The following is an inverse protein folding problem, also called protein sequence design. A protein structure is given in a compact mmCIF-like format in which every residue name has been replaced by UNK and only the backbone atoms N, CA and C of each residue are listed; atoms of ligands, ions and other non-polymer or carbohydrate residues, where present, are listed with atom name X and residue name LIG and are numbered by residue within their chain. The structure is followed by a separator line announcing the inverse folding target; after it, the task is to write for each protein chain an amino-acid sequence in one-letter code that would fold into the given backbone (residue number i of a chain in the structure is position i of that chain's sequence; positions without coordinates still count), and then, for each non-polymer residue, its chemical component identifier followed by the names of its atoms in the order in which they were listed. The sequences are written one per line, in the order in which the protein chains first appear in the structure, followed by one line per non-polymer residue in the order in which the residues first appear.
data_IF_260487289158
#
_entry.id   IF_260487289158
#
_cell.length_a   1.000
_cell.length_b   1.000
_cell.length_c   1.000
_cell.angle_alpha   90.00
_cell.angle_beta   90.00
_cell.angle_gamma   90.00
#
_symmetry.space_group_name_H-M   'P 1'
#
loop_
_entity.id
_entity.type
_entity.pdbx_description
1 polymer ?
#
# COMPACT_ATOMS: atom_id res chain seq x y z
N UNK A 1 -4.55 -30.20 -2.31
CA UNK A 1 -3.68 -30.34 -3.29
C UNK A 1 -3.76 -29.98 -4.53
N UNK A 2 -3.20 -29.30 -5.67
CA UNK A 2 -3.65 -29.07 -6.63
C UNK A 2 -3.60 -30.19 -7.86
N UNK A 3 -4.43 -30.17 -8.67
CA UNK A 3 -4.31 -31.20 -9.40
C UNK A 3 -3.26 -31.16 -10.86
N UNK A 4 -2.70 -32.10 -10.81
CA UNK A 4 -0.82 -32.08 -12.02
C UNK A 4 -1.32 -30.99 -13.40
N UNK A 5 -2.57 -31.47 -14.21
CA UNK A 5 -2.95 -30.78 -14.96
C UNK A 5 -2.64 -29.39 -14.62
N UNK A 6 -3.37 -28.91 -13.38
CA UNK A 6 -3.38 -27.18 -13.25
C UNK A 6 -1.83 -26.91 -12.77
N UNK A 7 -1.13 -27.75 -12.04
CA UNK A 7 0.36 -27.43 -12.07
C UNK A 7 1.40 -27.52 -13.43
N UNK A 8 0.90 -27.93 -13.72
CA UNK A 8 1.72 -27.79 -15.82
C UNK A 8 0.87 -26.71 -16.34
N UNK A 9 -0.14 -26.37 -16.11
CA UNK A 9 -0.50 -24.97 -16.72
C UNK A 9 -0.41 -23.67 -16.03
N UNK A 10 -0.14 -23.86 -14.25
CA UNK A 10 0.27 -22.45 -13.87
C UNK A 10 1.88 -22.35 -14.19
N UNK A 11 2.48 -23.66 -14.38
CA UNK A 11 4.19 -23.63 -15.02
C UNK A 11 4.12 -23.41 -16.20
N UNK A 12 3.51 -23.41 -17.74
CA UNK A 12 3.31 -22.80 -18.71
C UNK A 12 3.50 -21.41 -18.52
N UNK A 13 2.45 -20.77 -17.61
CA UNK A 13 2.15 -19.47 -17.43
C UNK A 13 3.54 -18.32 -17.09
N UNK A 14 3.81 -19.35 -15.84
CA UNK A 14 4.79 -18.33 -15.03
C UNK A 14 6.25 -18.75 -15.27
N UNK A 15 6.37 -20.22 -15.31
CA UNK A 15 7.69 -21.20 -15.13
C UNK A 15 7.64 -21.42 -13.64
N UNK A 16 8.10 -22.84 -14.03
CA UNK A 16 8.84 -23.81 -12.87
C UNK A 16 8.83 -22.60 -11.53
N UNK A 17 9.85 -22.04 -11.62
CA UNK A 17 10.57 -21.21 -10.57
C UNK A 17 9.85 -19.71 -10.29
N UNK A 18 8.61 -19.81 -10.87
CA UNK A 18 7.95 -19.03 -9.77
C UNK A 18 6.23 -19.38 -9.53
N UNK A 19 6.35 -20.58 -9.77
CA UNK A 19 5.01 -21.63 -8.67
C UNK A 19 5.89 -22.24 -7.17
N UNK A 20 5.40 -21.94 -6.78
CA UNK A 20 6.07 -22.51 -5.26
C UNK A 20 4.61 -22.94 -4.25
N UNK A 21 5.68 -24.34 -3.39
CA UNK A 21 5.15 -25.23 -3.12
C UNK A 21 5.96 -25.08 -1.54
N UNK A 22 6.68 -24.78 -1.50
CA UNK A 22 7.69 -25.28 -0.11
C UNK A 22 7.04 -24.51 1.04
N UNK A 23 7.04 -25.09 2.28
CA UNK A 23 5.91 -24.55 3.49
C UNK A 23 6.32 -23.19 3.85
N UNK A 24 8.32 -22.67 3.81
CA UNK A 24 8.38 -21.42 3.85
C UNK A 24 7.84 -20.79 3.32
N UNK A 25 7.66 -20.49 1.72
CA UNK A 25 7.43 -19.75 0.90
C UNK A 25 5.30 -19.80 1.00
N UNK A 26 5.00 -20.87 1.19
CA UNK A 26 3.29 -21.09 1.89
C UNK A 26 3.38 -20.02 2.28
N UNK A 27 4.14 -20.11 3.66
CA UNK A 27 4.05 -19.13 5.13
C UNK A 27 4.08 -17.64 5.00
N UNK A 28 5.15 -17.61 3.81
CA UNK A 28 6.03 -16.24 3.72
C UNK A 28 4.60 -14.87 2.82
N UNK A 29 3.95 -16.09 2.43
CA UNK A 29 3.26 -15.16 1.18
C UNK A 29 1.81 -15.43 1.44
N UNK A 30 1.55 -16.57 1.91
CA UNK A 30 -0.25 -16.52 2.90
C UNK A 30 -0.88 -15.92 3.80
N UNK A 31 0.14 -14.94 4.60
CA UNK A 31 -0.08 -14.25 5.74
C UNK A 31 0.16 -12.71 5.66
N UNK A 32 -0.49 -11.84 6.34
CA UNK A 32 -0.30 -10.56 6.52
C UNK A 32 0.37 -10.24 7.90
N UNK A 33 0.18 -9.00 8.51
CA UNK A 33 0.28 -9.08 9.74
C UNK A 33 -0.32 -9.41 11.06
N UNK A 34 -1.45 -9.87 10.48
CA UNK A 34 -1.84 -10.07 11.89
C UNK A 34 -2.19 -11.55 12.13
N UNK A 35 -2.19 -11.78 13.23
CA UNK A 35 -1.78 -13.24 14.27
C UNK A 35 -3.21 -14.39 14.34
N UNK A 36 -4.34 -13.72 13.79
CA UNK A 36 -5.72 -14.49 14.12
C UNK A 36 -6.03 -15.82 13.46
N UNK A 37 -5.35 -15.83 11.88
CA UNK A 37 -5.00 -17.00 11.13
C UNK A 37 -3.77 -17.59 10.57
N UNK A 38 -3.61 -18.99 10.50
CA UNK A 38 -2.96 -19.66 10.14
C UNK A 38 -2.63 -19.51 8.93
N UNK A 39 -1.69 -19.28 7.75
CA UNK A 39 -1.37 -19.65 6.36
C UNK A 39 -1.88 -21.24 6.24
N UNK A 40 -2.57 -21.40 5.09
CA UNK A 40 -2.80 -22.96 4.65
C UNK A 40 -2.96 -22.55 2.50
N UNK A 41 -2.35 -21.98 2.11
CA UNK A 41 -2.40 -21.76 0.82
C UNK A 41 -2.04 -23.19 -0.54
N UNK A 42 -3.08 -23.28 -0.93
CA UNK A 42 -2.37 -24.57 -1.94
C UNK A 42 -1.11 -24.52 -2.70
N UNK A 43 -0.72 -23.40 -3.34
CA UNK A 43 0.34 -22.77 -3.71
C UNK A 43 0.53 -21.30 -3.83
N UNK A 44 1.36 -20.87 -4.04
CA UNK A 44 1.70 -19.43 -4.38
C UNK A 44 2.66 -19.42 -5.96
N UNK A 45 1.98 -18.26 -6.52
CA UNK A 45 2.11 -17.81 -7.95
C UNK A 45 2.63 -16.33 -8.42
N UNK A 46 3.60 -16.50 -8.48
CA UNK A 46 4.33 -14.94 -9.03
C UNK A 46 4.46 -14.57 -10.35
N UNK A 47 3.47 -13.60 -11.34
CA UNK A 47 2.73 -13.38 -12.16
C UNK A 47 4.05 -11.77 -12.12
N UNK A 48 4.61 -12.37 -13.82
CA UNK A 48 5.96 -11.12 -14.43
C UNK A 48 5.27 -9.98 -14.96
N UNK A 49 4.01 -9.94 -15.66
CA UNK A 49 3.12 -9.68 -16.60
C UNK A 49 1.95 -9.40 -16.23
N UNK A 50 1.07 -8.51 -16.38
CA UNK A 50 -0.22 -8.38 -16.89
C UNK A 50 -0.73 -9.22 -17.69
N UNK A 51 -0.65 -10.16 -18.45
CA UNK A 51 -1.02 -11.19 -19.20
C UNK A 51 -1.37 -12.27 -18.31
N UNK A 52 0.36 -12.82 -17.68
CA UNK A 52 1.03 -13.66 -16.83
C UNK A 52 -0.91 -13.93 -15.99
N UNK A 53 -0.72 -12.50 -15.64
CA UNK A 53 -1.57 -12.05 -14.02
C UNK A 53 -3.04 -12.66 -14.72
N UNK A 54 -3.55 -12.64 -15.96
CA UNK A 54 -4.88 -12.77 -16.44
C UNK A 54 -4.98 -14.30 -16.38
N UNK A 55 -3.85 -14.53 -17.57
CA UNK A 55 -3.66 -15.99 -17.83
C UNK A 55 -4.05 -17.16 -16.82
N UNK A 56 -3.08 -16.73 -15.62
CA UNK A 56 -4.08 -17.21 -13.90
C UNK A 56 -5.28 -16.93 -13.28
N UNK A 57 -5.71 -15.66 -13.68
CA UNK A 57 -7.63 -15.74 -13.09
C UNK A 57 -8.04 -16.19 -14.02
N UNK A 58 -8.22 -16.67 -15.53
CA UNK A 58 -8.83 -17.09 -16.17
C UNK A 58 -8.69 -19.08 -16.32
N UNK A 59 -7.58 -19.51 -15.73
CA UNK A 59 -7.04 -20.79 -15.28
C UNK A 59 -7.82 -20.80 -14.27
N UNK A 60 -7.86 -20.36 -12.67
CA UNK A 60 -8.54 -20.46 -11.43
C UNK A 60 -9.83 -20.50 -12.00
N UNK A 61 -10.39 -19.53 -12.57
CA UNK A 61 -12.02 -19.58 -12.86
C UNK A 61 -12.24 -21.19 -13.62
N UNK A 62 -11.70 -21.85 -14.56
CA UNK A 62 -12.06 -23.02 -15.07
C UNK A 62 -11.92 -23.94 -14.42
N UNK A 63 -10.63 -23.85 -13.24
CA UNK A 63 -10.77 -25.06 -12.27
C UNK A 63 -11.54 -24.60 -10.83
N UNK A 64 -12.07 -23.56 -10.47
CA UNK A 64 -13.08 -23.11 -9.78
C UNK A 64 -12.19 -23.19 -8.44
N UNK A 65 -11.10 -22.86 -8.67
CA UNK A 65 -10.35 -22.33 -7.48
C UNK A 65 -10.17 -21.02 -6.83
N UNK A 66 -9.99 -20.70 -5.97
CA UNK A 66 -9.97 -18.88 -5.38
C UNK A 66 -8.72 -18.85 -5.22
N UNK A 67 -8.63 -18.10 -5.47
CA UNK A 67 -7.38 -16.49 -5.43
C UNK A 67 -7.31 -16.07 -4.08
N UNK A 68 -5.97 -15.76 -3.54
CA UNK A 68 -5.92 -14.25 -2.79
C UNK A 68 -4.61 -13.24 -3.20
N UNK A 69 -5.15 -12.30 -3.59
CA UNK A 69 -4.04 -11.44 -4.09
C UNK A 69 -2.96 -11.08 -2.73
N UNK A 70 -1.32 -11.01 -3.00
CA UNK A 70 -1.01 -10.83 -1.94
C UNK A 70 -0.06 -9.64 -2.74
N UNK A 71 0.08 -8.47 -1.69
CA UNK A 71 1.13 -7.25 -2.09
C UNK A 71 2.15 -7.97 -1.20
N UNK A 72 2.71 -6.59 -0.64
CA UNK A 72 3.91 -6.72 1.14
C UNK A 72 3.62 -6.81 2.03
N UNK A 73 2.06 -7.28 2.52
CA UNK A 73 1.92 -8.07 3.27
C UNK A 73 1.86 -7.71 5.09
N UNK A 74 1.68 -6.24 4.36
CA UNK A 74 1.78 -5.41 6.10
C UNK A 74 0.30 -4.85 6.40
N UNK A 75 -0.50 -5.84 5.86
CA UNK A 75 -1.98 -5.04 6.56
C UNK A 75 -2.12 -5.75 7.78
N UNK A 76 -3.31 -5.37 8.02
CA UNK A 76 -3.55 -5.72 9.43
C UNK A 76 -5.06 -6.31 9.73
N UNK A 77 -5.52 -6.70 8.50
CA UNK A 77 -7.08 -6.78 8.27
C UNK A 77 -7.19 -8.20 8.00
N UNK A 78 -6.52 -9.10 7.33
CA UNK A 78 -6.13 -10.29 7.23
C UNK A 78 -6.64 -10.29 5.62
N UNK A 79 -6.66 -9.52 4.78
CA UNK A 79 -7.29 -9.23 3.36
C UNK A 79 -6.40 -10.44 2.33
N UNK A 80 -4.73 -10.43 2.89
CA UNK A 80 -4.30 -11.15 2.28
C UNK A 80 -3.53 -12.36 3.02
N UNK A 81 -4.68 -12.79 4.07
CA UNK A 81 -4.35 -14.55 4.46
C UNK A 81 -5.06 -15.52 3.50
N UNK A 82 -3.96 -16.30 3.23
CA UNK A 82 -4.96 -17.68 2.59
C UNK A 82 -4.88 -18.49 3.29
N UNK A 83 -6.01 -19.17 4.08
CA UNK A 83 -6.17 -20.00 5.04
C UNK A 83 -7.01 -21.50 4.82
N UNK A 84 -7.82 -21.05 3.35
CA UNK A 84 -8.56 -22.48 3.07
C UNK A 84 -8.45 -23.02 1.87
N UNK A 85 -6.95 -23.25 1.24
CA UNK A 85 -6.02 -24.09 0.52
C UNK A 85 -6.43 -22.96 -0.72
N UNK A 86 -6.42 -21.48 -0.83
CA UNK A 86 -6.87 -20.51 -2.13
C UNK A 86 -5.40 -20.64 -3.03
N UNK A 87 -5.19 -20.01 -3.92
CA UNK A 87 -3.79 -19.79 -4.62
C UNK A 87 -3.55 -18.24 -4.13
N UNK A 88 -2.19 -18.40 -3.67
CA UNK A 88 -1.70 -16.84 -3.70
C UNK A 88 -0.97 -16.28 -4.76
N UNK A 89 -1.96 -15.04 -5.30
CA UNK A 89 -1.23 -14.37 -7.03
C UNK A 89 -0.63 -13.45 -6.07
N UNK A 90 0.82 -13.28 -5.91
CA UNK A 90 2.16 -12.20 -5.33
C UNK A 90 2.84 -11.50 -6.60
N UNK A 91 2.49 -10.17 -6.36
CA UNK A 91 2.35 -9.22 -7.53
C UNK A 91 3.86 -8.96 -7.38
N UNK A 92 5.03 -9.17 -6.73
CA UNK A 92 5.85 -8.67 -5.99
C UNK A 92 7.29 -8.76 -7.47
N UNK A 93 6.96 -9.18 -8.58
CA UNK A 93 7.63 -9.34 -9.82
C UNK A 93 7.12 -8.07 -10.50
N UNK A 94 5.64 -7.84 -10.73
CA UNK A 94 4.72 -6.67 -11.43
C UNK A 94 5.83 -5.48 -10.82
N UNK A 95 6.71 -4.96 -10.64
CA UNK A 95 7.54 -3.58 -9.97
C UNK A 95 7.82 -2.78 -10.62
N UNK A 96 8.19 -2.89 -11.76
CA UNK A 96 9.02 -2.05 -12.48
C UNK A 96 8.69 -0.84 -12.66
N UNK A 97 9.13 0.75 -13.06
CA UNK A 97 8.84 2.15 -13.53
C UNK A 97 8.17 1.53 -14.59
N UNK A 98 7.20 2.04 -15.30
CA UNK A 98 6.66 1.71 -16.66
C UNK A 98 6.71 3.21 -17.40
N UNK A 99 6.61 4.29 -16.97
CA UNK A 99 5.91 5.72 -17.66
C UNK A 99 6.59 6.46 -16.48
N UNK A 100 6.98 7.61 -17.17
CA UNK A 100 7.18 9.09 -16.25
C UNK A 100 6.65 10.52 -17.64
N UNK A 101 5.38 11.10 -16.91
CA UNK A 101 5.38 11.93 -17.11
C UNK A 101 5.52 13.21 -16.72
N UNK A 102 6.91 13.95 -16.93
CA UNK A 102 6.94 15.46 -16.09
C UNK A 102 6.26 16.60 -15.88
N UNK A 103 5.06 16.43 -17.22
CA UNK A 103 4.53 17.45 -17.15
C UNK A 103 3.38 17.08 -16.51
N UNK A 104 3.15 16.34 -16.46
CA UNK A 104 1.33 15.87 -15.81
C UNK A 104 2.01 15.31 -14.07
N UNK A 105 3.39 15.13 -13.85
CA UNK A 105 4.00 15.07 -13.00
C UNK A 105 2.95 13.85 -11.98
N UNK A 106 3.67 12.87 -13.12
CA UNK A 106 2.63 11.39 -13.02
C UNK A 106 3.78 9.85 -13.19
N UNK A 107 3.66 9.07 -12.71
CA UNK A 107 4.53 7.87 -13.15
C UNK A 107 3.61 7.19 -12.93
N UNK A 108 3.83 5.78 -14.13
CA UNK A 108 2.72 4.54 -13.70
C UNK A 108 3.95 3.47 -13.67
N UNK A 109 3.61 2.87 -12.75
CA UNK A 109 4.29 1.61 -11.92
C UNK A 109 3.40 0.38 -11.68
N UNK A 110 4.61 -0.86 -11.91
CA UNK A 110 3.85 -2.17 -11.36
C UNK A 110 3.24 -2.26 -9.99
N UNK A 111 2.00 -2.83 -9.54
CA UNK A 111 1.41 -2.97 -8.22
C UNK A 111 2.47 -3.59 -6.74
N UNK A 112 3.79 -4.44 -7.69
CA UNK A 112 4.54 -4.81 -6.67
C UNK A 112 5.53 -3.77 -6.20
N UNK A 113 5.74 -2.49 -6.79
CA UNK A 113 6.13 -1.53 -6.52
C UNK A 113 6.24 -0.93 -4.90
N UNK A 114 7.14 -1.08 -4.09
CA UNK A 114 7.65 -0.80 -2.84
C UNK A 114 6.92 0.89 -3.00
N UNK A 115 6.90 1.48 -1.82
CA UNK A 115 6.05 2.75 -1.56
C UNK A 115 7.99 3.52 -1.32
N UNK A 116 8.79 2.86 -0.22
CA UNK A 116 9.84 3.81 0.10
C UNK A 116 10.60 3.75 -1.45
N UNK A 117 10.86 3.08 -2.41
CA UNK A 117 11.50 3.14 -3.71
C UNK A 117 10.46 3.92 -4.64
N UNK A 118 9.41 3.73 -4.57
CA UNK A 118 8.52 5.67 -5.42
C UNK A 118 8.86 6.22 -4.90
N UNK A 119 9.13 6.76 -3.48
CA UNK A 119 9.58 8.28 -2.62
C UNK A 119 10.90 8.28 -3.36
N UNK A 120 11.64 7.72 -3.71
CA UNK A 120 13.07 7.95 -4.04
C UNK A 120 12.99 8.33 -5.38
N UNK A 121 12.28 7.68 -6.23
CA UNK A 121 12.43 7.93 -7.42
C UNK A 121 11.60 9.30 -7.38
N UNK A 122 10.42 9.56 -7.47
CA UNK A 122 9.38 10.89 -7.35
C UNK A 122 11.03 12.31 -6.50
N UNK A 123 11.69 11.98 -5.72
CA UNK A 123 12.54 12.93 -4.81
C UNK A 123 13.71 13.29 -5.96
N UNK A 124 14.07 12.06 -6.83
CA UNK A 124 15.48 12.18 -7.86
C UNK A 124 14.46 12.87 -8.86
N UNK A 125 13.64 13.19 -9.17
CA UNK A 125 12.78 14.23 -10.14
C UNK A 125 12.60 15.44 -9.75
N UNK A 126 12.97 15.51 -8.34
CA UNK A 126 12.24 16.76 -7.95
C UNK A 126 10.92 17.07 -7.65
N UNK A 127 10.46 15.89 -7.42
CA UNK A 127 9.23 15.63 -6.85
C UNK A 127 8.90 14.95 -5.65
N UNK A 128 7.50 14.50 -5.03
CA UNK A 128 7.24 13.99 -3.46
C UNK A 128 6.14 13.47 -3.68
N UNK A 129 6.34 12.12 -3.50
CA UNK A 129 4.96 11.10 -3.72
C UNK A 129 4.79 11.18 -1.83
N UNK A 130 3.82 12.05 -1.30
CA UNK A 130 3.17 12.02 -0.02
C UNK A 130 2.32 11.03 0.88
N UNK A 131 2.08 9.99 0.38
CA UNK A 131 1.72 8.53 1.06
C UNK A 131 3.03 8.17 1.52
N UNK A 132 2.73 8.28 3.09
CA UNK A 132 3.63 7.58 3.99
C UNK A 132 3.31 6.84 5.58
N UNK A 133 4.00 6.23 5.52
CA UNK A 133 3.53 5.31 7.13
C UNK A 133 4.95 4.57 7.33
N UNK A 134 4.35 3.84 8.54
CA UNK A 134 5.59 2.93 9.07
C UNK A 134 5.89 1.73 8.11
N UNK A 135 5.36 1.12 7.21
CA UNK A 135 5.64 0.09 6.42
C UNK A 135 6.37 0.64 4.68
N UNK A 136 6.32 1.52 5.04
CA UNK A 136 6.70 2.18 3.87
C UNK A 136 7.83 1.09 2.87
N UNK A 137 8.78 0.90 3.71
CA UNK A 137 10.06 0.09 3.14
C UNK A 137 9.78 -1.72 2.73
N UNK A 138 7.95 -1.56 2.58
CA UNK A 138 7.97 -3.10 2.40
C UNK A 138 6.48 -3.17 2.16
N UNK A 139 5.76 -2.17 1.86
CA UNK A 139 4.66 -1.79 1.50
C UNK A 139 4.61 -1.60 0.12
N UNK A 140 3.30 -2.39 -0.65
CA UNK A 140 3.50 -2.34 -2.18
C UNK A 140 2.63 -1.58 -2.47
N UNK A 141 2.51 -0.99 -3.78
CA UNK A 141 1.51 0.32 -4.08
C UNK A 141 0.31 -0.39 -4.62
N UNK A 142 0.54 -1.57 -5.13
CA UNK A 142 -1.11 -2.21 -5.43
C UNK A 142 -2.23 -2.83 -4.17
N UNK A 143 -0.97 -2.90 -3.20
CA UNK A 143 -2.08 -2.94 -1.93
C UNK A 143 -1.89 -1.74 -0.86
N UNK A 144 -1.33 -0.47 -1.13
CA UNK A 144 -1.81 0.49 -0.61
C UNK A 144 -2.89 1.21 -1.27
N UNK A 145 -3.03 0.63 -2.58
CA UNK A 145 -4.61 0.93 -3.34
C UNK A 145 -5.43 0.34 -3.04
N UNK A 146 -5.37 -0.76 -3.03
CA UNK A 146 -6.61 -2.27 -2.48
C UNK A 146 -6.84 -1.87 -0.84
N UNK A 147 -6.43 -1.35 -0.57
CA UNK A 147 -6.98 -0.62 1.07
C UNK A 147 -6.73 0.37 1.35
N UNK A 148 -6.86 0.89 0.25
CA UNK A 148 -6.58 3.26 0.37
C UNK A 148 -5.82 3.28 1.81
N UNK A 149 -4.99 2.95 1.51
CA UNK A 149 -3.49 3.11 2.59
C UNK A 149 -4.09 4.64 3.07
N UNK A 150 -4.11 5.05 4.36
CA UNK A 150 -4.08 6.24 4.99
C UNK A 150 -2.45 6.33 5.89
N UNK A 151 -2.05 7.83 5.97
CA UNK A 151 -0.48 7.90 6.23
C UNK A 151 -0.43 8.62 7.17
N UNK A 152 0.81 8.98 7.98
CA UNK A 152 0.90 10.16 8.89
C UNK A 152 0.87 11.86 8.34
N UNK A 153 0.95 12.12 7.06
CA UNK A 153 0.16 13.16 6.05
C UNK A 153 -0.97 12.79 5.62
N UNK A 154 -1.89 12.45 6.13
CA UNK A 154 -3.32 12.36 5.33
C UNK A 154 -3.87 13.77 5.64
N UNK A 155 -3.68 14.58 7.10
CA UNK A 155 -4.10 15.77 7.07
C UNK A 155 -4.37 16.85 5.97
N UNK A 156 -2.94 16.74 5.26
CA UNK A 156 -2.51 17.79 4.22
C UNK A 156 -2.43 16.61 2.87
N UNK A 157 -2.53 16.02 2.64
CA UNK A 157 -1.98 15.09 1.62
C UNK A 157 -3.31 14.34 0.94
N UNK A 158 -4.11 13.74 2.41
CA UNK A 158 -5.27 12.65 1.73
C UNK A 158 -4.54 11.41 2.00
N UNK A 159 -5.74 10.70 1.34
CA UNK A 159 -5.18 9.27 1.80
C UNK A 159 -4.87 8.30 0.35
N UNK A 160 -4.28 7.44 -0.19
CA UNK A 160 -3.65 6.71 -1.80
C UNK A 160 -4.55 7.09 -2.77
N UNK A 161 -5.66 7.14 -2.45
CA UNK A 161 -7.00 7.29 -2.91
C UNK A 161 -6.49 8.71 -4.05
N UNK A 162 -6.73 9.75 -3.37
CA UNK A 162 -5.92 11.03 -3.88
C UNK A 162 -4.95 11.14 -5.07
N UNK A 163 -3.98 10.09 -4.88
CA UNK A 163 -3.10 10.20 -5.63
C UNK A 163 -2.79 9.09 -6.38
N UNK A 164 -3.91 8.56 -7.14
CA UNK A 164 -4.36 7.24 -8.29
C UNK A 164 -4.84 8.17 -9.41
N UNK A 165 -4.14 7.90 -10.15
CA UNK A 165 -4.74 8.92 -11.60
C UNK A 165 -5.24 7.76 -12.74
N UNK A 166 -4.96 6.46 -12.72
CA UNK A 166 -4.85 5.62 -13.86
C UNK A 166 -5.05 4.27 -13.05
N UNK A 167 -5.53 3.20 -13.45
CA UNK A 167 -5.03 2.04 -12.94
C UNK A 167 -5.35 0.57 -13.97
N UNK A 168 -4.35 -0.14 -13.90
CA UNK A 168 -4.77 -1.53 -15.24
C UNK A 168 -4.73 -2.50 -14.31
N UNK A 169 -5.96 -3.83 -14.26
CA UNK A 169 -6.34 -4.34 -13.22
C UNK A 169 -6.96 -5.89 -14.13
N UNK A 170 -6.69 -6.75 -13.67
CA UNK A 170 -7.09 -7.56 -14.08
C UNK A 170 -8.32 -8.32 -13.33
N UNK A 171 -9.66 -8.40 -13.67
CA UNK A 171 -11.32 -8.19 -12.62
C UNK A 171 -11.43 -9.61 -12.57
N UNK A 172 -12.02 -10.06 -11.73
CA UNK A 172 -12.66 -11.49 -11.30
C UNK A 172 -12.97 -12.41 -12.46
N UNK A 173 -13.42 -12.00 -14.23
CA UNK A 173 -13.51 -12.55 -14.87
C UNK A 173 -12.47 -12.86 -15.54
N UNK A 174 -11.18 -12.19 -15.46
CA UNK A 174 -10.24 -12.56 -16.33
C UNK A 174 -9.86 -11.27 -17.48
N UNK A 175 -10.33 -10.58 -17.29
CA UNK A 175 -10.41 -9.09 -18.26
C UNK A 175 -9.47 -8.02 -17.84
N UNK A 176 -8.33 -7.77 -18.78
CA UNK A 176 -8.02 -6.84 -18.26
C UNK A 176 -8.43 -5.38 -18.23
N UNK A 177 -8.65 -4.46 -17.38
CA UNK A 177 -9.26 -3.13 -17.74
C UNK A 177 -8.36 -1.79 -17.64
N UNK A 178 -8.38 -1.20 -18.42
CA UNK A 178 -7.55 0.34 -18.13
C UNK A 178 -8.40 1.33 -17.60
N UNK A 179 -8.63 1.63 -16.59
CA UNK A 179 -9.13 2.92 -16.05
C UNK A 179 -8.39 4.29 -15.76
N UNK A 180 -9.32 4.69 -16.43
CA UNK A 180 -8.59 6.58 -16.94
C UNK A 180 -7.52 6.80 -17.69
N UNK A 181 -6.51 5.99 -17.68
CA UNK A 181 -5.23 6.00 -18.33
C UNK A 181 -4.36 6.97 -17.92
N UNK A 182 -4.65 7.65 -16.69
CA UNK A 182 -4.00 8.83 -16.38
C UNK A 182 -4.52 10.24 -16.36
N UNK A 183 -5.12 10.59 -17.30
CA UNK A 183 -5.75 11.72 -17.74
C UNK A 183 -5.83 12.47 -16.15
N UNK A 184 -5.51 13.78 -16.08
CA UNK A 184 -5.68 14.59 -14.80
C UNK A 184 -7.16 15.02 -14.88
N UNK A 185 -7.61 15.21 -16.26
CA UNK A 185 -9.55 15.68 -16.14
C UNK A 185 -9.85 14.59 -16.91
N UNK A 186 -11.25 14.26 -16.40
CA UNK A 186 -11.55 13.27 -17.31
C UNK A 186 -13.08 13.61 -16.37
N UNK A 187 -14.02 13.78 -17.26
CA UNK A 187 -15.50 13.48 -16.91
C UNK A 187 -16.26 12.78 -17.38
N UNK A 188 -15.72 12.16 -18.40
CA UNK A 188 -16.51 11.00 -18.73
C UNK A 188 -16.90 10.03 -18.10
N UNK A 189 -18.63 9.72 -17.79
CA UNK A 189 -18.99 8.97 -17.67
C UNK A 189 -18.60 8.39 -15.98
N UNK A 190 -18.79 7.01 -15.70
CA UNK A 190 -18.50 7.09 -13.87
C UNK A 190 -17.06 6.69 -13.53
N UNK A 191 -15.87 7.35 -12.62
CA UNK A 191 -14.62 7.20 -12.41
C UNK A 191 -14.73 5.55 -11.47
N UNK A 192 -14.98 4.58 -12.48
CA UNK A 192 -14.35 3.12 -11.80
C UNK A 192 -13.12 3.02 -11.14
N UNK A 193 -12.43 3.66 -11.11
CA UNK A 193 -10.98 3.48 -9.94
C UNK A 193 -11.47 3.44 -8.81
N UNK A 194 -12.26 3.97 -8.14
CA UNK A 194 -12.87 4.29 -7.10
C UNK A 194 -13.21 3.41 -6.76
N UNK A 195 -14.00 1.93 -7.40
CA UNK A 195 -14.43 0.61 -6.82
C UNK A 195 -13.64 -0.57 -6.55
N UNK A 196 -11.97 -0.58 -7.29
CA UNK A 196 -10.78 -1.00 -7.08
C UNK A 196 -10.34 -0.42 -5.63
N UNK A 197 -10.33 0.55 -5.91
CA UNK A 197 -9.29 1.92 -4.11
C UNK A 197 -10.12 1.26 -3.24
N UNK A 198 -9.60 0.42 -2.37
CA UNK A 198 -10.32 0.58 -1.30
C UNK A 198 -11.16 -1.31 -1.07
N UNK A 199 -11.01 -1.75 -2.06
CA UNK A 199 -11.66 -3.24 -2.69
C UNK A 199 -11.22 -4.12 -1.81
N UNK A 200 -9.87 -4.37 -1.35
CA UNK A 200 -8.92 -5.29 -0.99
C UNK A 200 -8.91 -6.51 -1.72
N UNK A 201 -8.63 -6.51 -2.70
CA UNK A 201 -8.46 -7.51 -3.57
C UNK A 201 -9.88 -8.37 -4.23
N UNK A 202 -11.12 -8.35 -3.98
CA UNK A 202 -12.32 -8.89 -3.91
C UNK A 202 -12.59 -8.48 -5.85
N UNK A 203 -12.32 -7.30 -6.13
CA UNK A 203 -12.79 -6.83 -7.55
C UNK A 203 -11.83 -7.53 -8.34
N UNK A 204 -10.65 -8.18 -8.07
CA UNK A 204 -9.60 -8.17 -9.25
C UNK A 204 -7.94 -7.83 -8.50
N UNK A 205 -7.28 -8.30 -9.46
CA UNK A 205 -6.02 -7.89 -9.40
C UNK A 205 -5.74 -6.28 -9.51
N UNK A 206 -5.27 -5.28 -8.80
CA UNK A 206 -4.44 -4.19 -9.11
C UNK A 206 -3.13 -4.84 -9.89
N UNK A 207 -2.78 -4.52 -11.29
CA UNK A 207 -1.60 -4.87 -11.54
C UNK A 207 -0.53 -3.82 -11.80
N UNK A 208 -0.94 -2.39 -12.61
CA UNK A 208 -0.38 -1.01 -12.89
C UNK A 208 -1.17 -0.37 -12.05
N UNK A 209 -0.13 0.91 -11.87
CA UNK A 209 -0.90 1.94 -11.27
C UNK A 209 -0.13 3.56 -11.89
N UNK A 210 -0.88 4.38 -12.40
CA UNK A 210 -0.54 5.71 -12.40
C UNK A 210 -0.74 6.42 -11.43
N UNK A 211 0.90 7.07 -10.55
CA UNK A 211 0.31 7.80 -9.42
C UNK A 211 1.02 9.46 -9.73
N UNK A 212 -0.14 9.95 -9.42
CA UNK A 212 0.09 11.23 -9.19
C UNK A 212 1.07 12.38 -8.32
N UNK A 213 2.20 12.79 -8.06
CA UNK A 213 3.45 13.07 -7.72
C UNK A 213 2.48 14.13 -7.14
N UNK A 214 3.49 15.16 -6.23
CA UNK A 214 3.07 16.51 -5.87
C UNK A 214 4.52 17.03 -5.66
N UNK A 215 4.29 18.63 -5.98
CA UNK A 215 5.77 19.34 -5.66
C UNK A 215 6.50 18.96 -4.17
N UNK A 216 8.03 19.17 -4.15
CA UNK A 216 8.51 18.82 -3.38
C UNK A 216 8.17 19.85 -2.04
N UNK A 217 7.82 19.93 -0.76
CA UNK A 217 7.66 20.82 -0.01
C UNK A 217 9.08 21.66 0.41
N UNK A 218 9.27 22.86 -0.07
CA UNK A 218 10.47 23.60 0.07
C UNK A 218 11.21 23.28 1.77
N UNK A 219 10.54 24.03 2.80
CA UNK A 219 10.65 23.53 4.14
C UNK A 219 10.06 22.84 4.78
N UNK A 220 10.28 21.99 5.95
CA UNK A 220 9.27 21.65 6.85
C UNK A 220 9.71 21.68 8.13
N UNK A 221 9.13 21.94 9.19
CA UNK A 221 9.75 21.64 10.70
C UNK A 221 9.05 21.11 11.65
N UNK A 222 9.30 20.66 12.58
CA UNK A 222 8.98 19.48 13.34
C UNK A 222 8.75 20.29 14.86
N UNK A 223 7.39 20.35 15.46
CA UNK A 223 7.24 20.21 17.32
C UNK A 223 6.81 19.34 17.88
N UNK A 224 7.36 19.39 19.18
CA UNK A 224 6.44 18.69 19.79
C UNK A 224 5.88 19.88 21.22
N UNK A 225 4.78 19.41 21.34
CA UNK A 225 4.15 19.76 22.52
C UNK A 225 3.55 18.90 23.69
N UNK A 226 4.00 19.14 24.95
CA UNK A 226 3.53 19.02 25.89
C UNK A 226 1.99 18.99 26.44
N UNK A 227 1.35 17.79 26.83
CA UNK A 227 -0.52 18.81 27.44
C UNK A 227 -0.71 17.46 28.94
N UNK A 228 -1.19 18.00 29.43
CA UNK A 228 -1.74 17.28 30.47
C UNK A 228 -3.28 16.51 30.45
N UNK A 229 -3.72 17.11 29.80
CA UNK A 229 -5.05 16.18 29.42
C UNK A 229 -5.40 15.67 27.96
N UNK A 230 -5.58 14.98 27.51
CA UNK A 230 -5.96 14.85 26.28
C UNK A 230 -7.19 15.39 25.68
N UNK A 231 -7.75 16.17 26.32
CA UNK A 231 -8.75 17.21 25.64
C UNK A 231 -7.54 18.23 24.78
N UNK A 232 -7.26 19.18 25.66
CA UNK A 232 -5.88 19.61 25.59
C UNK A 232 -5.43 19.81 23.98
N UNK A 233 -4.90 18.15 23.57
CA UNK A 233 -4.30 17.48 21.97
C UNK A 233 -5.40 18.61 20.93
N UNK A 234 -6.88 17.75 21.18
CA UNK A 234 -7.70 18.69 19.62
C UNK A 234 -7.29 20.47 20.18
N UNK A 235 -7.43 20.93 21.31
CA UNK A 235 -7.37 21.90 21.32
C UNK A 235 -5.87 22.62 20.90
N UNK A 236 -4.78 22.19 20.78
CA UNK A 236 -3.39 21.92 19.56
C UNK A 236 -3.75 21.96 18.42
N UNK A 237 -4.75 21.29 18.16
CA UNK A 237 -4.79 20.88 16.57
C UNK A 237 -6.05 21.94 15.93
N UNK A 238 -6.36 22.30 16.93
CA UNK A 238 -7.47 23.38 16.38
C UNK A 238 -7.07 24.70 16.21
N UNK A 239 -6.18 25.43 17.17
CA UNK A 239 -5.48 26.37 16.90
C UNK A 239 -4.42 26.37 15.98
N UNK A 240 -3.52 25.08 15.73
CA UNK A 240 -2.35 25.21 14.52
C UNK A 240 -3.30 24.79 13.36
N UNK A 241 -4.41 23.40 13.09
CA UNK A 241 -4.82 23.79 11.85
C UNK A 241 -5.67 24.93 11.36
N UNK A 242 -5.99 26.77 12.31
CA UNK A 242 -6.35 27.66 11.49
C UNK A 242 -5.53 28.17 10.96
N UNK A 243 -4.02 28.37 11.61
CA UNK A 243 -2.85 29.60 11.32
C UNK A 243 -1.58 29.02 10.89
N UNK A 244 -1.32 27.62 10.61
CA UNK A 244 -0.52 26.67 10.04
C UNK A 244 -0.97 25.68 8.87
N UNK A 245 -0.15 25.34 7.74
CA UNK A 245 -0.28 24.49 6.83
C UNK A 245 0.23 23.15 7.19
N UNK A 246 -0.76 22.49 8.30
CA UNK A 246 -0.06 21.59 8.97
C UNK A 246 0.17 20.04 8.14
N UNK A 247 1.24 19.33 7.61
CA UNK A 247 1.50 18.26 6.81
C UNK A 247 1.01 16.90 7.71
N UNK A 248 1.44 16.65 9.13
CA UNK A 248 1.10 15.82 10.01
C UNK A 248 0.69 16.32 11.22
N UNK A 249 0.17 15.73 12.02
CA UNK A 249 -0.60 15.84 13.35
C UNK A 249 -0.69 14.59 13.67
N UNK A 250 0.35 14.00 14.91
CA UNK A 250 0.42 12.74 16.17
C UNK A 250 -0.08 12.94 17.11
N UNK A 251 -0.01 12.14 17.87
CA UNK A 251 0.02 12.54 19.50
C UNK A 251 0.60 10.96 19.81
N UNK A 252 1.28 11.01 21.20
CA UNK A 252 1.75 9.77 21.90
C UNK A 252 1.22 9.88 23.72
N UNK A 253 1.07 9.30 24.59
CA UNK A 253 1.06 9.02 26.08
C UNK A 253 2.61 9.13 26.53
N UNK A 254 3.30 9.22 27.58
CA UNK A 254 3.84 9.33 28.34
C UNK A 254 4.15 7.46 28.50
N UNK A 255 3.12 6.86 28.53
CA UNK A 255 3.52 5.67 28.54
C UNK A 255 4.03 4.89 27.22
N UNK A 256 3.25 5.17 25.96
CA UNK A 256 4.15 4.94 24.91
C UNK A 256 5.39 4.99 24.68
N UNK A 257 6.03 6.85 25.18
CA UNK A 257 6.78 7.39 24.72
C UNK A 257 7.98 6.34 26.21
N UNK A 258 7.60 5.52 27.24
CA UNK A 258 8.49 4.94 28.10
C UNK A 258 8.90 3.80 27.68
N UNK A 259 8.25 3.10 26.92
CA UNK A 259 7.96 1.40 25.92
C UNK A 259 9.19 2.08 25.23
N UNK A 260 9.33 3.42 24.64
CA UNK A 260 9.94 3.48 23.39
C UNK A 260 11.80 3.80 23.62
N UNK A 261 11.48 4.40 24.33
CA UNK A 261 12.85 4.97 25.68
C UNK A 261 13.62 3.40 25.93
N UNK A 262 12.66 3.00 26.52
CA UNK A 262 13.07 1.66 27.53
C UNK A 262 13.91 0.54 26.23
N UNK A 263 12.75 0.48 25.42
CA UNK A 263 13.59 -0.66 24.16
C UNK A 263 14.65 -0.15 23.08
N UNK A 264 14.75 1.39 22.49
CA UNK A 264 15.67 1.88 21.94
C UNK A 264 16.48 2.37 22.75
N UNK A 265 16.92 3.35 23.65
CA UNK A 265 17.24 4.00 24.44
C UNK A 265 17.99 5.32 23.50
N UNK A 266 16.68 5.57 23.41
CA UNK A 266 16.12 7.05 22.70
C UNK A 266 16.24 8.07 24.18
N UNK A 267 16.28 9.24 24.38
CA UNK A 267 16.33 10.01 25.52
C UNK A 267 15.09 10.86 25.48
N UNK A 268 14.59 11.04 26.62
CA UNK A 268 13.34 12.17 26.91
C UNK A 268 13.43 13.29 26.13
N UNK A 269 12.28 13.81 25.31
CA UNK A 269 12.26 14.73 24.61
C UNK A 269 12.05 16.43 25.73
N UNK A 270 11.90 16.34 26.76
CA UNK A 270 11.81 17.33 27.69
C UNK A 270 12.18 17.11 28.77
N UNK A 271 12.71 18.23 29.60
CA UNK A 271 12.97 18.15 31.38
C UNK A 271 11.70 17.65 32.01
N UNK A 272 10.85 18.05 31.97
CA UNK A 272 9.55 17.67 32.63
C UNK A 272 8.66 16.64 31.74
N UNK A 273 8.04 16.16 32.99
CA UNK A 273 6.80 15.02 32.15
C UNK A 273 5.48 15.52 31.73
N UNK A 274 4.99 14.88 31.15
CA UNK A 274 4.03 15.63 30.34
C UNK A 274 2.79 14.27 30.25
N UNK A 275 1.47 14.14 30.34
CA UNK A 275 0.57 12.96 30.61
C UNK A 275 0.65 12.73 28.84
N UNK A 276 0.28 13.66 27.81
CA UNK A 276 0.24 13.32 26.69
C UNK A 276 1.14 14.39 25.78
N UNK A 277 1.83 13.93 24.44
CA UNK A 277 2.54 14.59 23.63
C UNK A 277 1.78 15.04 22.56
N UNK A 278 1.88 16.16 21.71
CA UNK A 278 1.30 16.09 20.13
C UNK A 278 2.98 16.48 19.46
N UNK A 279 2.87 15.81 18.55
CA UNK A 279 3.69 16.59 17.04
C UNK A 279 3.24 17.02 15.52
N UNK A 280 3.81 18.08 15.67
CA UNK A 280 2.81 18.61 14.56
C UNK A 280 4.06 18.68 13.65
N UNK A 281 3.89 18.59 12.17
CA UNK A 281 4.72 19.15 11.00
C UNK A 281 3.78 19.79 10.42
N UNK A 282 4.83 21.19 10.29
CA UNK A 282 4.17 22.07 8.80
C UNK A 282 4.94 22.10 7.84
N UNK A 283 4.73 22.74 6.67
CA UNK A 283 5.52 23.06 5.66
C UNK A 283 5.45 24.10 5.85
N UNK A 284 6.13 24.89 5.38
CA UNK A 284 6.92 26.66 4.99
C UNK A 284 6.45 27.02 3.75
#
# INVERSE_FOLDING_TARGET
MLPQRVIEQLIDIVGESRLLFEADDLQRFGVDRTTLWQAAPCAVVLPGTVEEAQSIVRLANQCNLAIVPSGGRTGLSGGAVAKDGELVVALDRINQVIDFNPMDRSVTVGAGMITGPLQQFAEEQGLFYPVDFASSGSSQIGGNIATNAGGIKVIKYGMTRNWVAGLKVVNGAGDIIELNKGLAKNNTGYDLRHLFIGSEGTLGLICEATIQLARAPLESSVMVMGVENFAEIVDVLTCFSRDLDLSAFEFFSQQALDKVISHRGHTEPFKTETAFRSEERRVG
#
